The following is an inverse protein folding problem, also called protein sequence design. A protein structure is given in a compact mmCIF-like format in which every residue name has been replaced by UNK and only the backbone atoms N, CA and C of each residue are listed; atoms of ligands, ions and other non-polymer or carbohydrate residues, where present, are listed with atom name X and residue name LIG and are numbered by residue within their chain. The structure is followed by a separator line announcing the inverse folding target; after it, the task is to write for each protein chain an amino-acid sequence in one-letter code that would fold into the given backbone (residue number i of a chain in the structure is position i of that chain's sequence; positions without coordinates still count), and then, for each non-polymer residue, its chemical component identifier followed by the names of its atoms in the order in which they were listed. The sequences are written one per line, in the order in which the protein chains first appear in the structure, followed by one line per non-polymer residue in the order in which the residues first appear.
data_IF_684653168844
#
_entry.id   IF_684653168844
#
_cell.length_a   1.000
_cell.length_b   1.000
_cell.length_c   1.000
_cell.angle_alpha   90.00
_cell.angle_beta   90.00
_cell.angle_gamma   90.00
#
_symmetry.space_group_name_H-M   'P 1'
#
loop_
_entity.id
_entity.type
_entity.pdbx_description
1 polymer ?
#
# COMPACT_ATOMS: atom_id res chain seq x y z
N UNK A 1 33.36 19.67 -23.27
CA UNK A 1 32.78 21.50 -23.76
C UNK A 1 32.26 21.57 -24.20
N UNK A 2 31.01 22.58 -24.12
CA UNK A 2 29.91 23.24 -25.06
C UNK A 2 30.87 23.53 -26.18
N UNK A 3 30.51 23.46 -27.40
CA UNK A 3 31.10 24.36 -28.54
C UNK A 3 30.04 25.06 -29.28
N UNK A 4 29.13 24.54 -29.65
CA UNK A 4 28.03 25.28 -30.38
C UNK A 4 26.72 25.13 -29.78
N UNK A 5 25.91 26.16 -29.45
CA UNK A 5 24.25 26.39 -29.84
C UNK A 5 24.02 26.33 -31.02
N UNK A 6 22.76 25.98 -31.37
CA UNK A 6 21.95 26.19 -32.81
C UNK A 6 20.76 25.70 -32.40
N UNK A 7 19.82 26.20 -33.13
CA UNK A 7 18.02 25.86 -33.65
C UNK A 7 17.67 25.23 -34.53
N UNK A 8 17.57 24.54 -34.40
CA UNK A 8 17.07 23.45 -35.42
C UNK A 8 15.92 24.17 -36.94
N UNK A 9 16.09 24.05 -38.15
CA UNK A 9 15.58 24.44 -39.17
C UNK A 9 14.59 24.73 -38.61
N UNK A 10 13.26 23.24 -38.21
CA UNK A 10 11.85 23.53 -38.23
C UNK A 10 11.74 24.11 -36.88
N UNK A 11 12.85 24.81 -36.22
CA UNK A 11 12.44 25.81 -34.78
C UNK A 11 12.11 24.92 -33.75
N UNK A 12 12.02 23.26 -33.76
CA UNK A 12 11.33 22.54 -32.73
C UNK A 12 12.29 22.14 -31.58
N UNK A 13 13.47 22.24 -31.79
CA UNK A 13 14.45 21.85 -31.23
C UNK A 13 15.90 22.36 -31.24
N UNK A 14 17.15 22.61 -30.22
CA UNK A 14 18.05 23.00 -30.06
C UNK A 14 19.08 22.26 -30.20
N UNK A 15 19.87 21.74 -31.07
CA UNK A 15 20.84 21.29 -31.45
C UNK A 15 22.58 21.89 -30.49
N UNK A 16 22.73 20.73 -29.68
CA UNK A 16 23.99 21.25 -28.71
C UNK A 16 25.10 20.52 -29.27
N UNK A 17 26.23 21.49 -29.74
CA UNK A 17 27.49 20.24 -30.15
C UNK A 17 28.52 20.19 -28.98
N UNK A 18 29.04 18.89 -28.19
CA UNK A 18 29.61 19.29 -27.38
C UNK A 18 30.83 18.37 -27.77
N UNK A 19 32.02 18.82 -27.03
CA UNK A 19 33.10 18.30 -27.24
C UNK A 19 33.59 17.36 -25.94
N UNK A 20 33.63 15.78 -26.21
CA UNK A 20 34.29 15.29 -24.86
C UNK A 20 35.94 14.75 -24.85
N UNK A 21 36.25 15.05 -23.74
CA UNK A 21 37.79 14.57 -23.70
C UNK A 21 37.85 13.16 -23.98
N UNK A 22 39.01 12.83 -23.91
CA UNK A 22 39.73 11.32 -24.09
C UNK A 22 39.28 10.32 -23.49
N UNK A 23 39.53 10.96 -21.60
CA UNK A 23 38.88 9.99 -21.18
C UNK A 23 37.48 9.82 -21.04
N UNK A 24 36.47 10.41 -21.47
CA UNK A 24 35.25 10.19 -21.29
C UNK A 24 34.46 9.58 -22.64
N UNK A 25 35.38 8.37 -22.87
CA UNK A 25 34.30 7.51 -23.98
C UNK A 25 33.29 6.57 -23.08
N UNK A 26 33.16 6.46 -22.13
CA UNK A 26 31.86 5.65 -21.34
C UNK A 26 30.96 6.42 -21.33
N UNK A 27 31.30 7.98 -21.87
CA UNK A 27 29.82 8.58 -21.91
C UNK A 27 28.54 8.55 -23.53
N UNK A 28 29.85 7.97 -24.26
CA UNK A 28 28.92 7.69 -25.58
C UNK A 28 28.73 6.65 -25.67
N UNK A 29 28.05 5.78 -24.88
CA UNK A 29 27.18 4.43 -24.65
C UNK A 29 25.86 4.83 -25.28
N UNK A 30 25.03 4.24 -25.75
CA UNK A 30 23.77 4.48 -26.74
C UNK A 30 23.00 4.66 -26.00
N UNK A 31 22.97 4.27 -24.57
CA UNK A 31 21.84 4.15 -23.41
C UNK A 31 22.10 5.34 -22.62
N UNK A 32 23.28 6.45 -22.88
CA UNK A 32 23.84 7.33 -21.65
C UNK A 32 22.88 8.57 -22.28
N UNK A 33 22.34 8.86 -20.81
CA UNK A 33 21.27 10.28 -20.47
C UNK A 33 21.91 11.04 -20.38
N UNK A 34 21.67 12.50 -21.39
CA UNK A 34 21.88 13.67 -21.17
C UNK A 34 20.87 14.21 -20.53
N UNK A 35 20.75 15.87 -19.90
CA UNK A 35 20.04 16.53 -19.38
C UNK A 35 20.59 17.87 -19.06
N UNK A 36 19.87 18.74 -19.54
CA UNK A 36 20.64 20.86 -19.06
C UNK A 36 20.13 20.89 -17.43
N UNK A 37 21.24 21.01 -16.55
CA UNK A 37 21.04 20.88 -15.42
C UNK A 37 20.81 22.97 -15.25
N UNK A 38 19.60 23.46 -14.52
CA UNK A 38 19.26 24.79 -14.70
C UNK A 38 18.68 24.48 -13.19
N UNK A 39 18.17 25.99 -12.99
CA UNK A 39 17.52 26.29 -11.73
C UNK A 39 16.27 25.86 -11.63
N UNK A 40 15.51 25.06 -10.88
CA UNK A 40 14.12 24.55 -11.06
C UNK A 40 13.49 24.60 -9.79
N UNK A 41 12.48 24.84 -10.11
CA UNK A 41 10.87 25.47 -8.52
C UNK A 41 10.33 23.94 -8.95
N UNK A 42 10.07 23.39 -7.79
CA UNK A 42 9.25 22.40 -8.39
C UNK A 42 8.45 21.72 -6.63
N UNK A 43 7.95 20.58 -6.75
CA UNK A 43 7.08 20.23 -5.39
C UNK A 43 7.86 20.15 -5.05
N UNK A 44 9.00 19.50 -4.71
CA UNK A 44 10.15 18.59 -3.63
C UNK A 44 11.18 19.90 -3.50
N UNK A 45 11.21 21.10 -3.81
CA UNK A 45 11.75 22.08 -3.50
C UNK A 45 12.35 22.70 -4.60
N UNK A 46 13.90 24.11 -4.36
CA UNK A 46 14.22 24.49 -5.23
C UNK A 46 15.58 23.16 -5.42
N UNK A 47 15.57 23.14 -7.04
CA UNK A 47 16.77 22.33 -7.24
C UNK A 47 17.81 23.20 -8.11
N UNK A 48 18.67 22.97 -8.45
CA UNK A 48 20.21 23.78 -9.46
C UNK A 48 20.20 25.14 -9.05
N UNK A 49 20.36 25.34 -7.10
CA UNK A 49 21.03 26.85 -7.55
C UNK A 49 22.25 27.19 -7.51
N UNK A 50 23.18 26.21 -7.58
CA UNK A 50 24.26 26.58 -7.36
C UNK A 50 24.56 27.20 -9.30
N UNK A 51 23.69 26.82 -10.24
CA UNK A 51 23.52 27.07 -11.39
C UNK A 51 23.47 28.72 -11.63
N UNK A 52 22.95 29.47 -10.69
CA UNK A 52 22.58 30.58 -10.84
C UNK A 52 23.79 31.64 -10.82
N UNK A 53 24.57 30.91 -10.03
CA UNK A 53 26.21 31.63 -10.52
C UNK A 53 27.66 30.89 -11.36
N UNK A 54 26.94 29.91 -11.58
CA UNK A 54 27.77 28.95 -12.12
C UNK A 54 27.77 29.32 -13.99
N UNK A 55 26.09 29.69 -14.31
CA UNK A 55 25.64 28.77 -15.35
C UNK A 55 25.09 27.41 -15.71
N UNK A 56 24.05 27.36 -16.77
CA UNK A 56 23.42 26.15 -16.97
C UNK A 56 24.88 25.19 -17.07
N UNK A 57 24.66 23.69 -16.71
CA UNK A 57 25.60 22.94 -17.59
C UNK A 57 24.49 21.70 -17.87
N UNK A 58 25.54 20.66 -18.38
CA UNK A 58 24.66 19.28 -19.41
C UNK A 58 25.25 18.28 -17.75
N UNK A 59 24.20 18.04 -17.20
CA UNK A 59 24.25 16.74 -16.78
C UNK A 59 24.23 15.69 -17.56
N UNK A 60 25.18 14.27 -17.03
CA UNK A 60 25.26 12.98 -17.66
C UNK A 60 25.30 12.09 -16.93
N UNK A 61 24.39 10.95 -17.14
CA UNK A 61 24.30 9.62 -16.46
C UNK A 61 25.21 8.84 -17.50
N UNK A 62 26.18 8.14 -17.35
CA UNK A 62 26.75 7.46 -18.44
C UNK A 62 25.72 5.96 -18.58
N UNK A 63 26.20 5.17 -19.48
CA UNK A 63 25.83 3.98 -20.28
C UNK A 63 26.40 2.84 -20.16
N UNK A 64 25.84 2.00 -20.11
CA UNK A 64 26.38 0.80 -20.29
C UNK A 64 26.25 -0.39 -21.12
N UNK A 65 25.82 -0.02 -22.31
CA UNK A 65 25.50 -0.65 -23.53
C UNK A 65 27.22 0.06 -23.98
N UNK A 66 27.74 -1.59 -24.89
CA UNK A 66 29.02 -1.51 -25.83
C UNK A 66 28.43 -1.07 -26.83
N UNK A 67 27.81 -0.75 -27.59
CA UNK A 67 27.48 0.14 -28.74
C UNK A 67 27.49 1.62 -28.23
N UNK A 68 28.00 2.21 -29.07
CA UNK A 68 28.04 3.73 -29.01
C UNK A 68 27.47 4.80 -29.67
N UNK A 69 26.96 5.51 -29.69
CA UNK A 69 26.67 6.55 -30.46
C UNK A 69 27.09 8.06 -30.40
N UNK A 70 26.96 8.97 -31.54
CA UNK A 70 27.38 10.31 -31.60
C UNK A 70 26.21 11.01 -31.55
N UNK A 71 24.95 10.93 -31.21
CA UNK A 71 23.65 11.77 -31.45
C UNK A 71 22.84 11.20 -30.07
N UNK A 72 22.36 11.96 -29.39
CA UNK A 72 21.60 11.71 -28.24
C UNK A 72 20.35 12.89 -28.12
N UNK A 73 19.36 12.25 -27.56
CA UNK A 73 18.12 13.01 -27.72
C UNK A 73 18.33 13.70 -25.53
N UNK A 74 17.99 14.92 -25.81
CA UNK A 74 18.32 15.22 -24.51
C UNK A 74 16.87 15.07 -23.66
N UNK A 75 16.98 14.94 -22.23
CA UNK A 75 15.71 14.92 -21.38
C UNK A 75 15.29 15.97 -20.46
N UNK A 76 14.34 16.29 -20.77
CA UNK A 76 13.58 17.46 -20.50
C UNK A 76 13.77 17.80 -18.63
N UNK A 77 13.99 16.88 -18.13
CA UNK A 77 14.12 16.60 -17.17
C UNK A 77 15.57 15.69 -16.64
N UNK A 78 16.07 16.00 -15.17
CA UNK A 78 17.40 14.73 -14.73
C UNK A 78 16.33 13.79 -14.53
N UNK A 79 17.12 12.63 -14.74
CA UNK A 79 16.47 11.50 -13.99
C UNK A 79 16.17 11.24 -12.66
N UNK A 80 15.60 11.05 -11.86
CA UNK A 80 15.07 10.82 -10.80
C UNK A 80 16.36 9.74 -10.14
N UNK A 81 16.25 8.72 -10.55
CA UNK A 81 17.57 8.00 -10.15
C UNK A 81 18.55 8.04 -11.58
N UNK A 82 20.14 8.12 -10.96
CA UNK A 82 20.98 8.07 -11.91
C UNK A 82 21.70 6.56 -11.94
N UNK A 83 22.17 5.99 -13.16
CA UNK A 83 23.07 4.65 -12.32
C UNK A 83 23.81 4.72 -11.63
N UNK A 84 24.54 5.68 -11.31
CA UNK A 84 25.46 5.48 -9.53
C UNK A 84 25.11 5.99 -8.87
N UNK A 85 23.93 5.66 -8.75
CA UNK A 85 22.80 5.97 -7.39
C UNK A 85 22.65 4.74 -6.24
N UNK A 86 23.79 4.52 -5.54
CA UNK A 86 24.33 3.40 -4.56
C UNK A 86 22.61 3.51 -4.03
N UNK A 87 22.01 2.22 -4.06
CA UNK A 87 20.80 2.15 -3.10
C UNK A 87 19.71 0.75 -4.34
N UNK A 88 18.92 0.50 -4.18
CA UNK A 88 17.74 -0.37 -4.49
C UNK A 88 16.71 0.25 -5.00
N UNK A 89 15.87 -0.40 -6.10
CA UNK A 89 14.71 -0.58 -6.65
C UNK A 89 13.50 -1.59 -6.05
N UNK A 90 12.73 -0.64 -6.09
CA UNK A 90 11.36 -2.03 -5.45
C UNK A 90 10.42 -1.18 -6.11
N UNK A 91 9.06 -2.25 -6.51
CA UNK A 91 7.98 -2.52 -7.28
C UNK A 91 6.97 -1.92 -6.40
N UNK A 92 6.13 -1.19 -5.99
CA UNK A 92 4.72 -1.24 -5.56
C UNK A 92 3.43 -1.20 -6.68
N UNK A 93 2.77 -1.86 -6.34
CA UNK A 93 1.26 -2.33 -6.84
C UNK A 93 0.25 -1.29 -5.73
N UNK A 94 -0.27 -0.54 -6.73
CA UNK A 94 -1.23 0.00 -5.94
C UNK A 94 -2.82 0.15 -6.76
N UNK A 95 -3.73 0.80 -6.81
CA UNK A 95 -5.39 0.87 -7.26
C UNK A 95 -4.81 2.03 -7.54
N UNK A 96 -4.85 2.94 -7.04
CA UNK A 96 -4.61 4.21 -7.82
C UNK A 96 -2.70 4.91 -7.34
N UNK A 97 -2.65 6.16 -7.71
CA UNK A 97 -1.26 6.38 -7.44
C UNK A 97 -1.78 8.07 -6.38
N UNK A 98 -2.88 8.57 -6.19
CA UNK A 98 -3.29 8.91 -4.94
C UNK A 98 -2.71 10.42 -5.31
N UNK A 99 -2.25 11.18 -4.24
CA UNK A 99 -1.42 12.16 -4.10
C UNK A 99 0.32 12.03 -4.44
N UNK A 100 0.69 11.02 -4.50
CA UNK A 100 2.06 10.71 -5.14
C UNK A 100 2.14 11.03 -6.60
N UNK A 101 3.67 11.13 -6.83
CA UNK A 101 3.94 12.32 -8.11
C UNK A 101 5.51 11.62 -8.60
N UNK A 102 6.43 11.57 -9.35
CA UNK A 102 8.16 11.08 -9.93
C UNK A 102 8.49 12.17 -8.66
N UNK A 103 9.39 11.46 -7.96
CA UNK A 103 10.02 12.42 -6.90
C UNK A 103 9.59 12.41 -5.51
N UNK A 104 8.34 12.15 -5.19
CA UNK A 104 7.55 11.90 -4.07
C UNK A 104 8.85 11.25 -3.16
N UNK A 105 8.70 11.52 -1.98
CA UNK A 105 9.66 11.20 -0.83
C UNK A 105 9.19 9.38 -0.10
N UNK A 106 10.26 8.94 -0.23
CA UNK A 106 9.90 7.67 0.43
C UNK A 106 10.48 7.53 2.08
N UNK A 107 9.98 7.20 2.78
CA UNK A 107 10.09 7.46 4.01
C UNK A 107 10.40 5.74 5.13
N UNK A 108 11.27 5.98 6.07
CA UNK A 108 11.58 4.55 6.85
C UNK A 108 12.01 6.18 8.00
N UNK A 109 10.85 5.35 9.18
CA UNK A 109 10.67 5.82 10.38
C UNK A 109 10.99 7.66 10.47
N UNK A 110 9.86 8.11 9.34
CA UNK A 110 10.15 9.39 9.17
C UNK A 110 10.91 10.25 8.76
N UNK A 111 12.17 9.54 8.38
CA UNK A 111 13.29 9.87 7.24
C UNK A 111 13.22 9.17 5.80
N UNK A 112 13.60 10.83 5.34
CA UNK A 112 13.23 10.48 3.80
C UNK A 112 14.87 9.44 3.24
N UNK A 113 14.38 8.29 3.03
CA UNK A 113 15.07 7.46 2.95
C UNK A 113 15.35 6.98 0.86
N UNK A 114 14.38 7.64 0.53
CA UNK A 114 14.30 7.23 -0.83
C UNK A 114 13.19 8.44 -1.59
N UNK A 115 12.66 7.96 -2.88
CA UNK A 115 11.90 8.68 -3.50
C UNK A 115 10.95 7.55 -4.49
N UNK A 116 10.30 8.32 -4.91
CA UNK A 116 9.35 7.71 -6.70
C UNK A 116 9.78 7.87 -7.72
N UNK A 117 10.60 7.01 -8.61
CA UNK A 117 11.27 7.05 -9.44
C UNK A 117 10.34 6.86 -10.56
N UNK A 118 9.63 6.44 -10.78
CA UNK A 118 8.60 6.01 -11.84
C UNK A 118 6.72 5.76 -11.87
N UNK A 119 5.90 5.82 -12.10
CA UNK A 119 4.42 5.27 -12.00
C UNK A 119 4.24 4.68 -13.51
N UNK A 120 2.92 3.82 -13.61
CA UNK A 120 2.41 3.55 -14.82
C UNK A 120 1.19 3.14 -14.45
N UNK A 121 0.30 2.98 -15.26
CA UNK A 121 -0.77 2.48 -15.40
C UNK A 121 -0.63 1.06 -16.02
N UNK A 122 -0.86 -0.13 -15.16
CA UNK A 122 -1.03 -1.43 -15.40
C UNK A 122 -1.64 -1.80 -16.87
N UNK A 123 -1.43 -2.66 -17.46
CA UNK A 123 -2.18 -3.14 -18.84
C UNK A 123 -3.51 -3.33 -18.43
N UNK A 124 -4.20 -3.76 -17.53
CA UNK A 124 -5.53 -4.15 -17.22
C UNK A 124 -6.13 -3.04 -16.74
N UNK A 125 -5.72 -1.89 -16.63
CA UNK A 125 -6.24 -0.47 -15.93
C UNK A 125 -7.26 -0.78 -14.78
N UNK A 126 -6.78 -1.96 -14.08
CA UNK A 126 -7.27 -1.68 -12.76
C UNK A 126 -6.48 -1.22 -11.38
N UNK A 127 -4.91 -1.25 -11.77
CA UNK A 127 -4.15 -0.74 -10.79
C UNK A 127 -3.01 -0.12 -11.52
N UNK A 128 -2.20 0.54 -10.72
CA UNK A 128 -1.04 1.06 -11.05
C UNK A 128 0.20 0.69 -10.77
N UNK A 129 1.16 0.51 -10.72
CA UNK A 129 2.95 0.16 -10.37
C UNK A 129 3.82 1.34 -10.42
N UNK A 130 4.07 1.45 -8.99
CA UNK A 130 5.14 2.40 -8.94
C UNK A 130 6.94 1.93 -8.94
N UNK A 131 7.38 2.12 -9.43
CA UNK A 131 8.84 2.54 -9.17
C UNK A 131 9.50 3.54 -7.90
N UNK A 132 10.32 2.71 -7.11
CA UNK A 132 10.75 3.53 -5.49
C UNK A 132 11.71 3.01 -5.96
N UNK A 133 12.57 3.94 -5.49
CA UNK A 133 14.13 4.05 -5.37
C UNK A 133 14.31 4.36 -3.73
N UNK A 134 15.38 3.28 -3.10
CA UNK A 134 16.01 3.36 -1.38
C UNK A 134 16.74 3.56 -1.67
N UNK A 135 17.39 4.72 -1.24
CA UNK A 135 19.31 5.25 -0.79
C UNK A 135 19.68 4.10 0.16
N UNK A 136 21.09 3.69 -0.42
CA UNK A 136 21.81 3.05 0.45
C UNK A 136 22.10 4.32 1.64
N UNK A 137 22.27 3.44 2.47
CA UNK A 137 22.61 2.15 3.07
C UNK A 137 20.92 1.75 3.73
N UNK A 138 20.03 2.19 3.03
CA UNK A 138 18.45 1.97 3.44
C UNK A 138 18.05 0.89 3.29
N UNK A 139 17.96 0.54 2.08
CA UNK A 139 17.90 -0.42 1.20
C UNK A 139 17.89 -1.67 2.15
N UNK A 140 18.79 -1.82 2.78
CA UNK A 140 18.72 -3.46 3.82
C UNK A 140 17.95 -3.38 4.82
N UNK A 141 17.01 -2.66 5.00
CA UNK A 141 15.57 -2.28 5.99
C UNK A 141 14.41 -2.70 5.04
N UNK A 142 14.39 -2.72 4.06
CA UNK A 142 13.30 -3.58 3.24
C UNK A 142 13.82 -5.06 2.67
N UNK A 143 13.06 -5.90 3.90
CA UNK A 143 12.79 -7.03 3.57
C UNK A 143 11.62 -7.57 3.04
N UNK A 144 11.50 -9.24 3.08
CA UNK A 144 10.05 -10.03 2.25
C UNK A 144 9.00 -9.74 3.40
N UNK A 145 8.87 -8.83 4.52
CA UNK A 145 7.56 -8.84 5.56
C UNK A 145 7.46 -7.51 5.23
N UNK A 146 8.28 -6.43 4.74
CA UNK A 146 8.48 -4.81 4.37
C UNK A 146 7.17 -4.86 4.05
N UNK A 147 6.03 -3.74 4.91
CA UNK A 147 4.95 -3.08 4.10
C UNK A 147 5.00 -1.62 3.44
N UNK A 148 4.58 -1.12 2.76
CA UNK A 148 4.84 -0.15 2.33
C UNK A 148 3.08 0.43 2.55
N UNK A 149 3.12 1.76 2.68
CA UNK A 149 2.00 2.69 2.58
C UNK A 149 1.88 4.04 2.14
N UNK A 150 0.87 4.75 1.94
CA UNK A 150 0.76 5.83 1.32
C UNK A 150 1.24 6.64 2.83
N UNK A 151 2.15 7.38 2.88
CA UNK A 151 2.28 8.66 3.82
C UNK A 151 1.39 9.55 3.83
N UNK A 152 0.06 9.52 4.47
CA UNK A 152 -0.58 11.03 4.37
C UNK A 152 -0.15 11.88 5.67
N UNK A 153 -0.40 13.21 5.26
CA UNK A 153 0.36 13.99 6.44
C UNK A 153 -0.88 14.02 7.73
N UNK A 154 -2.08 13.74 7.96
CA UNK A 154 -3.64 13.75 8.01
C UNK A 154 -3.40 12.45 8.71
N UNK A 155 -3.26 12.10 9.92
CA UNK A 155 -3.96 10.41 9.98
C UNK A 155 -4.80 10.88 11.09
N UNK A 156 -6.38 10.42 11.12
CA UNK A 156 -6.94 10.62 11.39
C UNK A 156 -8.00 9.05 11.75
N UNK A 157 -7.71 9.01 13.48
CA UNK A 157 -8.35 7.52 13.30
C UNK A 157 -9.41 8.06 14.42
N UNK A 158 -10.85 7.45 14.24
CA UNK A 158 -11.98 7.58 15.27
C UNK A 158 -12.24 6.14 15.50
N UNK A 159 -12.02 5.82 16.50
CA UNK A 159 -12.13 4.74 17.76
C UNK A 159 -12.60 4.81 18.86
N UNK A 160 -13.03 3.85 19.73
CA UNK A 160 -14.11 3.98 20.60
C UNK A 160 -13.81 4.72 22.24
N UNK A 161 -12.28 4.78 22.01
CA UNK A 161 -10.99 5.81 22.68
C UNK A 161 -11.61 7.24 22.76
N UNK A 162 -12.17 7.95 21.36
CA UNK A 162 -12.32 9.30 20.99
C UNK A 162 -11.25 8.83 19.78
N UNK A 163 -11.12 10.31 18.81
CA UNK A 163 -10.77 10.95 18.20
C UNK A 163 -9.11 11.26 17.80
N UNK A 164 -8.31 10.50 17.58
CA UNK A 164 -6.48 10.76 17.88
C UNK A 164 -6.41 11.37 16.53
N UNK A 165 -5.94 12.37 16.56
CA UNK A 165 -5.41 13.53 15.15
C UNK A 165 -3.86 13.22 15.22
N UNK A 166 -3.19 12.52 14.53
CA UNK A 166 -1.49 12.32 14.43
C UNK A 166 -1.14 13.28 13.02
N UNK A 167 -0.44 14.89 13.18
CA UNK A 167 0.02 15.43 12.07
C UNK A 167 1.07 14.83 12.14
N UNK A 168 1.94 14.89 11.04
CA UNK A 168 3.23 14.46 10.62
C UNK A 168 3.52 16.06 10.22
N UNK A 169 4.93 16.02 9.70
CA UNK A 169 5.13 17.43 9.30
C UNK A 169 4.97 17.79 8.09
N UNK A 170 4.42 18.65 8.47
CA UNK A 170 4.01 20.15 7.30
C UNK A 170 4.51 19.49 5.89
N UNK A 171 5.47 19.66 5.54
CA UNK A 171 5.83 18.81 4.32
C UNK A 171 4.99 17.82 3.68
N UNK A 172 5.15 16.92 4.71
CA UNK A 172 4.52 15.60 4.38
C UNK A 172 2.76 15.72 4.34
N UNK A 173 2.19 16.85 4.59
CA UNK A 173 0.75 16.98 4.05
C UNK A 173 0.45 17.40 2.97
N UNK A 174 1.81 18.30 2.66
CA UNK A 174 1.28 19.00 1.31
C UNK A 174 1.81 18.03 -0.13
N UNK A 175 2.74 17.58 -0.08
CA UNK A 175 3.69 16.86 -1.18
C UNK A 175 2.73 15.14 -1.19
N UNK A 176 2.37 14.87 0.10
CA UNK A 176 2.14 13.34 -0.10
C UNK A 176 3.34 12.19 0.14
N UNK A 177 3.38 10.99 -0.16
CA UNK A 177 4.75 10.30 0.21
C UNK A 177 4.37 9.07 0.42
N UNK A 178 5.59 8.20 0.72
CA UNK A 178 5.38 6.65 0.61
C UNK A 178 6.50 6.42 2.15
N UNK A 179 5.89 5.59 3.06
CA UNK A 179 6.45 4.92 4.29
C UNK A 179 6.40 3.43 4.06
N UNK A 180 7.26 2.88 4.77
CA UNK A 180 7.26 1.27 4.82
C UNK A 180 8.28 1.15 6.33
N UNK A 181 8.00 -0.38 6.77
CA UNK A 181 8.45 -0.54 7.79
C UNK A 181 8.08 -2.18 7.82
N UNK A 182 8.50 -2.55 8.72
CA UNK A 182 8.36 -4.17 9.17
C UNK A 182 7.57 -4.40 10.31
N UNK A 183 6.06 -5.14 10.35
CA UNK A 183 5.47 -5.34 11.43
C UNK A 183 5.81 -6.67 12.36
N UNK A 184 6.06 -5.48 14.02
CA UNK A 184 6.68 -6.55 15.30
C UNK A 184 5.90 -7.35 15.22
N UNK A 185 6.44 -9.05 14.64
CA UNK A 185 5.95 -10.41 14.49
C UNK A 185 6.51 -10.79 16.00
N UNK A 186 7.07 -9.82 16.72
CA UNK A 186 7.68 -10.73 18.15
C UNK A 186 8.86 -11.61 18.01
N UNK A 187 9.21 -11.86 16.39
CA UNK A 187 10.22 -12.59 16.68
C UNK A 187 11.11 -11.64 15.97
N UNK A 188 12.57 -12.08 16.60
CA UNK A 188 14.04 -11.03 16.26
C UNK A 188 14.47 -11.39 14.87
N UNK A 189 13.74 -11.89 14.15
CA UNK A 189 14.63 -11.99 12.95
C UNK A 189 13.77 -11.12 11.79
N UNK A 190 14.95 -10.11 11.12
CA UNK A 190 14.45 -9.71 9.97
C UNK A 190 14.77 -10.85 8.89
N UNK A 191 14.05 -10.75 8.01
CA UNK A 191 13.85 -11.90 7.00
C UNK A 191 15.63 -11.67 6.11
N UNK A 192 15.29 -12.09 5.08
CA UNK A 192 16.65 -11.74 4.00
C UNK A 192 16.26 -10.43 3.20
N UNK A 193 17.43 -9.33 2.77
CA UNK A 193 17.17 -8.16 2.59
C UNK A 193 16.53 -8.68 1.07
N UNK A 194 15.34 -7.69 0.63
CA UNK A 194 14.44 -7.79 -0.36
C UNK A 194 15.34 -7.65 -1.76
N UNK A 195 15.62 -8.70 -2.71
CA UNK A 195 16.32 -8.35 -3.97
C UNK A 195 15.34 -6.62 -4.79
N UNK A 196 16.65 -6.39 -5.48
CA UNK A 196 15.98 -5.50 -6.45
C UNK A 196 14.44 -6.15 -7.51
N UNK A 197 13.81 -4.71 -7.49
CA UNK A 197 12.60 -5.23 -8.43
C UNK A 197 11.92 -6.09 -7.54
N UNK A 198 11.86 -6.47 -6.19
CA UNK A 198 11.02 -7.02 -5.66
C UNK A 198 9.36 -6.32 -5.83
N UNK A 199 8.60 -7.16 -5.86
CA UNK A 199 7.02 -6.55 -5.75
C UNK A 199 6.56 -6.31 -4.42
N UNK A 200 5.98 -5.37 -4.62
CA UNK A 200 4.90 -5.09 -2.80
C UNK A 200 3.88 -4.77 -3.26
N UNK A 201 2.75 -4.58 -2.10
CA UNK A 201 1.19 -3.81 -2.28
C UNK A 201 1.37 -2.34 -1.83
N UNK A 202 1.12 -1.63 -2.31
CA UNK A 202 0.91 0.16 -1.47
C UNK A 202 -0.14 -0.45 -0.90
N UNK A 203 -0.69 0.19 0.36
CA UNK A 203 -1.50 0.26 1.24
C UNK A 203 -2.28 1.61 1.26
N UNK A 204 -3.11 1.51 1.46
CA UNK A 204 -3.81 3.42 1.64
C UNK A 204 -3.43 4.20 2.92
N UNK A 205 -3.03 3.08 4.41
CA UNK A 205 -2.15 3.95 5.32
C UNK A 205 -1.47 2.81 6.09
N UNK A 206 -0.77 3.23 7.28
CA UNK A 206 -0.35 2.36 8.52
C UNK A 206 -0.91 1.77 8.75
N UNK A 207 -2.11 1.67 8.82
CA UNK A 207 -2.77 0.62 9.58
C UNK A 207 -3.33 -0.69 8.58
N UNK A 208 -3.73 -0.49 7.87
CA UNK A 208 -4.38 -1.04 6.52
C UNK A 208 -2.56 -1.82 6.16
N UNK A 209 -1.27 -1.24 6.24
CA UNK A 209 -0.40 -2.06 5.71
C UNK A 209 -0.05 -2.99 7.18
N UNK A 210 -0.27 -2.65 8.21
CA UNK A 210 0.42 -3.39 9.29
C UNK A 210 -0.83 -4.20 9.57
N UNK A 211 -2.21 -4.00 9.38
CA UNK A 211 -3.13 -5.25 9.18
C UNK A 211 -2.46 -6.36 9.27
N UNK A 212 -2.31 -7.97 9.68
CA UNK A 212 -1.32 -8.75 9.81
C UNK A 212 -2.25 -9.39 8.11
N UNK A 213 -2.01 -10.23 7.52
CA UNK A 213 -2.66 -11.44 6.85
C UNK A 213 -3.22 -12.22 7.31
N UNK A 214 -4.70 -11.81 7.78
CA UNK A 214 -5.38 -13.45 8.58
C UNK A 214 -5.12 -14.25 7.42
N UNK A 215 -4.80 -15.17 8.47
CA UNK A 215 -5.12 -16.47 7.36
C UNK A 215 -6.02 -17.11 6.46
N UNK A 216 -6.60 -18.26 6.19
CA UNK A 216 -7.42 -18.28 5.73
C UNK A 216 -9.00 -17.73 5.91
N UNK A 217 -9.51 -16.94 5.41
CA UNK A 217 -10.83 -16.26 5.94
C UNK A 217 -12.17 -17.21 5.61
N UNK A 218 -13.18 -17.29 6.72
CA UNK A 218 -14.11 -17.91 6.48
C UNK A 218 -15.44 -16.75 6.47
N UNK A 219 -16.14 -17.28 5.42
CA UNK A 219 -17.26 -16.72 4.80
C UNK A 219 -18.63 -17.02 5.56
N UNK A 220 -19.19 -16.45 6.48
CA UNK A 220 -20.66 -16.71 6.93
C UNK A 220 -22.04 -15.73 6.13
N UNK A 221 -22.63 -16.47 6.47
CA UNK A 221 -23.92 -15.62 6.41
C UNK A 221 -24.98 -15.86 7.79
N UNK A 222 -24.81 -14.28 8.21
CA UNK A 222 -25.80 -14.33 9.46
C UNK A 222 -27.32 -13.80 8.81
N UNK A 223 -28.47 -14.27 9.77
CA UNK A 223 -29.76 -13.51 8.82
C UNK A 223 -30.76 -13.16 10.34
N UNK A 224 -30.98 -11.84 10.27
CA UNK A 224 -31.16 -11.13 11.31
C UNK A 224 -33.16 -10.87 11.08
N UNK A 225 -33.90 -10.69 11.68
CA UNK A 225 -35.30 -10.26 11.88
C UNK A 225 -35.18 -8.68 12.03
N UNK A 226 -34.40 -8.13 12.89
CA UNK A 226 -34.05 -6.94 13.29
C UNK A 226 -33.59 -6.30 12.24
N UNK A 227 -34.17 -4.58 12.93
CA UNK A 227 -33.34 -3.69 11.91
C UNK A 227 -31.86 -3.66 12.21
N UNK A 228 -31.23 -3.50 10.73
CA UNK A 228 -29.49 -3.37 10.95
C UNK A 228 -29.10 -1.94 10.72
N UNK A 229 -30.20 -0.85 11.56
CA UNK A 229 -29.51 0.66 11.49
C UNK A 229 -28.47 0.57 12.42
N UNK A 230 -27.49 1.36 11.70
CA UNK A 230 -25.96 1.51 12.08
C UNK A 230 -25.05 0.64 11.87
N UNK A 231 -25.34 -0.76 11.07
CA UNK A 231 -24.30 -1.59 10.96
C UNK A 231 -24.76 -1.21 9.11
N UNK A 232 -22.60 -1.26 9.02
CA UNK A 232 -22.88 -1.17 7.58
C UNK A 232 -21.17 -2.38 7.21
N UNK A 233 -20.80 -2.08 6.21
CA UNK A 233 -20.25 -3.28 5.65
C UNK A 233 -18.51 -2.46 6.22
N UNK A 234 -17.70 -3.49 6.34
CA UNK A 234 -16.36 -2.72 7.41
C UNK A 234 -16.44 -3.14 9.28
N UNK A 235 -18.00 -2.92 9.31
CA UNK A 235 -18.17 -3.00 10.82
C UNK A 235 -17.23 -4.23 11.16
N UNK A 236 -16.69 -4.22 12.34
CA UNK A 236 -16.27 -5.29 12.90
C UNK A 236 -17.17 -5.85 13.49
N UNK A 237 -16.79 -8.05 13.40
CA UNK A 237 -17.22 -8.72 14.19
C UNK A 237 -16.37 -9.40 14.95
N UNK A 238 -16.94 -9.43 16.71
CA UNK A 238 -16.44 -9.41 18.11
C UNK A 238 -16.52 -10.55 18.24
N UNK A 239 -16.01 -11.75 19.17
CA UNK A 239 -16.19 -12.10 19.83
C UNK A 239 -15.43 -12.08 21.27
N UNK A 240 -16.51 -11.86 22.62
CA UNK A 240 -15.91 -11.47 23.87
C UNK A 240 -15.07 -10.41 24.19
N UNK A 241 -14.88 -9.62 22.88
CA UNK A 241 -13.92 -8.30 22.76
C UNK A 241 -12.86 -8.50 22.22
N UNK A 242 -13.01 -9.57 21.46
CA UNK A 242 -11.64 -9.71 20.29
C UNK A 242 -12.30 -9.49 18.90
N UNK A 243 -11.91 -8.93 18.08
CA UNK A 243 -12.74 -8.35 16.63
C UNK A 243 -11.72 -9.57 15.70
N UNK A 244 -12.65 -10.29 15.66
CA UNK A 244 -12.08 -11.81 15.10
C UNK A 244 -12.78 -11.79 13.36
N UNK A 245 -13.00 -10.62 13.04
CA UNK A 245 -13.87 -10.42 11.51
C UNK A 245 -14.30 -8.81 11.39
N UNK A 246 -14.96 -9.10 10.03
CA UNK A 246 -15.79 -7.87 9.66
C UNK A 246 -16.91 -7.68 8.50
N UNK A 247 -17.83 -7.39 8.69
CA UNK A 247 -18.88 -7.25 7.82
C UNK A 247 -18.56 -7.22 6.71
N UNK A 248 -18.72 -7.71 5.92
CA UNK A 248 -18.82 -7.66 3.79
C UNK A 248 -20.23 -7.17 3.29
N UNK A 249 -21.27 -7.37 3.57
CA UNK A 249 -22.06 -7.22 2.83
C UNK A 249 -23.64 -7.15 3.38
N UNK A 250 -24.42 -6.48 3.23
CA UNK A 250 -25.70 -6.28 4.25
C UNK A 250 -27.14 -6.11 3.21
N UNK A 251 -27.53 -7.01 2.71
CA UNK A 251 -28.76 -7.57 1.70
C UNK A 251 -30.38 -7.24 2.94
N UNK A 252 -31.62 -7.07 1.97
CA UNK A 252 -32.61 -7.49 2.32
C UNK A 252 -33.33 -8.41 1.34
N UNK A 253 -34.16 -9.12 1.93
CA UNK A 253 -34.55 -10.53 1.42
C UNK A 253 -36.38 -10.24 1.59
N UNK A 254 -37.08 -10.90 0.91
CA UNK A 254 -38.41 -10.99 1.27
C UNK A 254 -38.59 -12.75 1.02
N UNK A 255 -38.20 -13.50 2.12
CA UNK A 255 -39.39 -14.92 2.05
C UNK A 255 -40.87 -14.68 1.95
N UNK A 256 -40.89 -15.60 0.76
CA UNK A 256 -42.37 -15.97 0.83
C UNK A 256 -43.00 -17.09 1.16
N UNK A 257 -42.19 -17.88 1.89
CA UNK A 257 -42.84 -18.83 2.46
C UNK A 257 -43.56 -18.22 4.00
N UNK A 258 -42.23 -17.68 4.45
CA UNK A 258 -42.76 -17.41 6.25
C UNK A 258 -42.99 -15.62 5.72
N UNK A 259 -43.40 -15.10 4.50
CA UNK A 259 -44.11 -13.89 3.93
C UNK A 259 -43.60 -12.51 5.90
N UNK A 260 -42.01 -12.73 5.72
CA UNK A 260 -41.27 -12.04 6.34
C UNK A 260 -40.21 -11.40 5.61
N UNK A 261 -39.44 -10.13 5.92
CA UNK A 261 -38.26 -9.63 5.91
C UNK A 261 -37.39 -10.41 5.81
N UNK A 262 -35.89 -10.67 5.79
CA UNK A 262 -34.86 -11.36 6.47
C UNK A 262 -33.87 -10.50 5.64
N UNK A 263 -32.90 -10.17 6.64
CA UNK A 263 -31.98 -9.23 6.71
C UNK A 263 -30.72 -10.28 6.70
N UNK A 264 -29.85 -10.75 5.31
CA UNK A 264 -28.83 -11.09 5.15
C UNK A 264 -27.61 -10.45 5.64
N UNK A 265 -26.77 -10.96 6.38
CA UNK A 265 -25.28 -10.26 6.34
C UNK A 265 -24.53 -11.09 6.52
N UNK A 266 -23.24 -11.05 4.97
CA UNK A 266 -22.21 -11.50 4.83
C UNK A 266 -20.89 -10.96 5.96
N UNK A 267 -20.89 -12.22 6.29
CA UNK A 267 -19.42 -11.90 7.62
C UNK A 267 -18.40 -13.00 7.26
N UNK A 268 -16.64 -12.18 7.39
CA UNK A 268 -15.87 -12.58 6.97
C UNK A 268 -14.97 -12.95 8.43
N UNK A 269 -15.06 -14.14 8.77
CA UNK A 269 -14.32 -14.41 10.24
C UNK A 269 -12.46 -14.66 9.63
N UNK A 270 -11.75 -14.56 10.59
CA UNK A 270 -10.43 -14.82 10.52
C UNK A 270 -10.20 -15.95 11.63
N UNK A 271 -10.24 -17.23 11.62
CA UNK A 271 -10.14 -18.04 12.98
C UNK A 271 -8.68 -18.09 13.72
N UNK A 272 -7.71 -17.59 12.96
CA UNK A 272 -6.27 -17.75 13.12
C UNK A 272 -6.15 -16.84 14.28
N UNK A 273 -7.18 -15.30 14.38
CA UNK A 273 -6.86 -13.78 15.69
C UNK A 273 -7.39 -15.28 16.87
N UNK A 274 -8.43 -15.90 17.08
CA UNK A 274 -8.61 -16.52 18.14
C UNK A 274 -7.22 -18.24 18.59
N UNK A 275 -6.26 -18.47 17.50
CA UNK A 275 -5.84 -19.02 17.84
C UNK A 275 -4.31 -19.00 18.44
N UNK A 276 -4.15 -17.48 18.29
CA UNK A 276 -2.79 -16.63 18.81
C UNK A 276 -2.42 -16.80 19.74
N UNK A 277 -2.97 -17.74 21.13
CA UNK A 277 -2.65 -17.45 22.04
C UNK A 277 -1.30 -18.68 22.70
N UNK A 278 -1.37 -19.69 21.90
CA UNK A 278 -0.38 -20.95 22.07
C UNK A 278 0.48 -20.94 21.02
N UNK A 279 1.54 -20.54 21.25
CA UNK A 279 2.81 -21.39 19.90
C UNK A 279 3.13 -22.81 20.11
N UNK A 280 2.65 -23.03 19.48
CA UNK A 280 3.27 -25.08 19.15
C UNK A 280 2.38 -25.94 18.50
N UNK A 281 1.31 -25.46 18.25
CA UNK A 281 0.51 -26.46 17.69
C UNK A 281 -0.46 -26.27 16.99
N UNK A 282 0.02 -25.79 15.33
CA UNK A 282 -0.95 -25.98 14.20
C UNK A 282 -1.86 -27.51 14.36
N UNK A 283 -2.77 -27.02 14.85
CA UNK A 283 -4.02 -28.47 14.78
C UNK A 283 -4.17 -28.30 13.56
N UNK A 284 -3.89 -29.03 12.85
CA UNK A 284 -4.65 -29.65 11.21
C UNK A 284 -6.07 -29.99 11.59
N UNK A 285 -7.29 -29.29 11.75
CA UNK A 285 -8.56 -29.60 12.43
C UNK A 285 -9.30 -30.59 11.48
N UNK A 286 -9.35 -31.96 12.29
CA UNK A 286 -9.83 -32.87 11.39
C UNK A 286 -11.21 -33.28 10.66
N UNK A 287 -12.14 -31.76 11.25
CA UNK A 287 -13.69 -31.35 11.16
C UNK A 287 -13.35 -30.46 10.04
N UNK A 288 -14.51 -30.55 9.45
CA UNK A 288 -14.61 -29.38 8.24
C UNK A 288 -15.49 -28.35 8.76
N UNK A 289 -15.28 -27.41 7.64
CA UNK A 289 -15.89 -25.75 8.63
C UNK A 289 -17.42 -26.17 9.00
N UNK A 290 -18.05 -26.60 8.54
CA UNK A 290 -19.35 -27.14 8.29
C UNK A 290 -19.86 -27.63 10.19
N UNK A 291 -19.00 -28.62 9.84
CA UNK A 291 -19.21 -29.37 11.68
C UNK A 291 -18.68 -28.81 12.65
N UNK A 292 -17.78 -28.10 12.32
CA UNK A 292 -17.01 -26.70 13.46
C UNK A 292 -18.16 -25.54 13.67
N UNK A 293 -18.86 -25.31 13.15
CA UNK A 293 -19.63 -24.41 13.35
C UNK A 293 -21.07 -24.77 13.63
N UNK A 294 -21.63 -26.16 13.24
CA UNK A 294 -22.16 -26.96 13.70
C UNK A 294 -21.98 -27.36 15.12
N UNK A 295 -21.17 -27.20 15.89
CA UNK A 295 -20.80 -27.79 16.97
C UNK A 295 -20.65 -26.71 17.67
N UNK A 296 -20.46 -25.40 17.60
CA UNK A 296 -20.43 -24.23 17.97
C UNK A 296 -21.48 -23.55 18.11
N UNK A 297 -22.78 -23.33 17.22
CA UNK A 297 -23.84 -23.37 17.20
C UNK A 297 -25.09 -24.21 17.98
N UNK A 298 -24.65 -25.46 18.07
CA UNK A 298 -25.12 -26.09 19.15
C UNK A 298 -24.82 -26.05 20.41
N UNK A 299 -23.37 -25.66 20.62
CA UNK A 299 -23.31 -24.92 22.08
C UNK A 299 -23.81 -23.67 22.61
N UNK A 300 -24.59 -23.13 21.34
CA UNK A 300 -25.52 -21.75 21.95
C UNK A 300 -24.41 -20.68 21.36
N UNK A 301 -23.68 -20.83 20.12
CA UNK A 301 -23.08 -19.24 19.56
C UNK A 301 -24.19 -18.81 18.99
N UNK A 302 -24.03 -17.52 18.98
CA UNK A 302 -25.18 -16.65 18.61
C UNK A 302 -24.68 -15.35 18.11
N UNK A 303 -25.38 -14.80 17.46
CA UNK A 303 -25.04 -13.18 16.64
C UNK A 303 -25.84 -12.16 17.34
N UNK A 304 -25.00 -11.34 17.84
CA UNK A 304 -26.37 -10.05 17.68
C UNK A 304 -25.58 -9.01 17.33
N UNK A 305 -26.34 -7.80 17.61
CA UNK A 305 -25.98 -6.26 16.78
C UNK A 305 -25.78 -5.96 18.52
N UNK A 306 -24.82 -5.09 19.18
CA UNK A 306 -24.39 -4.65 19.88
C UNK A 306 -23.84 -3.35 19.38
N UNK A 307 -24.41 -1.97 20.58
CA UNK A 307 -24.22 -0.44 19.80
C UNK A 307 -22.42 -0.73 20.38
N UNK A 308 -21.57 0.04 19.00
CA UNK A 308 -19.95 0.22 19.68
C UNK A 308 -20.16 1.77 19.47
N UNK A 309 -20.60 2.79 19.13
CA UNK A 309 -20.32 4.27 19.51
C UNK A 309 -21.73 4.88 19.90
N UNK A 310 -22.41 5.00 20.85
CA UNK A 310 -23.77 5.91 21.33
C UNK A 310 -23.91 7.04 20.08
N UNK A 311 -22.58 7.74 20.43
CA UNK A 311 -23.08 9.43 19.57
C UNK A 311 -23.36 9.53 17.93
N UNK A 312 -22.60 8.11 17.62
CA UNK A 312 -22.54 8.17 15.47
C UNK A 312 -23.56 7.18 15.56
N UNK A 313 -24.35 5.96 16.74
CA UNK A 313 -25.36 4.81 16.32
C UNK A 313 -24.75 3.77 15.36
N UNK A 314 -23.73 3.67 15.72
CA UNK A 314 -22.81 2.48 14.90
C UNK A 314 -23.32 1.53 15.53
N UNK A 315 -23.35 0.24 14.91
CA UNK A 315 -23.13 -1.08 15.35
C UNK A 315 -22.22 -1.86 14.57
N UNK A 316 -22.18 -2.91 15.71
CA UNK A 316 -21.40 -4.11 15.53
C UNK A 316 -21.97 -5.81 15.74
N UNK A 317 -21.16 -6.38 14.89
CA UNK A 317 -21.83 -8.03 15.05
C UNK A 317 -21.02 -8.77 16.26
N UNK A 318 -21.89 -8.92 17.63
CA UNK A 318 -21.15 -9.40 18.52
C UNK A 318 -21.69 -10.74 18.46
N UNK A 319 -20.73 -11.85 18.75
CA UNK A 319 -20.78 -13.34 18.49
C UNK A 319 -20.49 -13.56 20.02
N UNK A 320 -21.42 -14.48 20.50
CA UNK A 320 -21.43 -14.99 22.45
C UNK A 320 -21.98 -16.38 22.49
N UNK A 321 -21.90 -17.23 23.50
CA UNK A 321 -22.53 -18.14 23.45
C UNK A 321 -23.97 -17.60 24.84
N UNK A 322 -25.27 -18.24 23.72
CA UNK A 322 -25.98 -18.56 24.47
C UNK A 322 -26.57 -20.03 24.99
N UNK A 323 -26.19 -20.69 25.95
CA UNK A 323 -27.07 -21.97 26.16
C UNK A 323 -28.41 -22.74 26.35
N UNK A 324 -28.77 -21.46 26.59
CA UNK A 324 -30.59 -21.35 26.90
C UNK A 324 -31.45 -21.21 25.89
N UNK A 325 -30.90 -20.78 24.79
CA UNK A 325 -32.06 -20.19 23.40
C UNK A 325 -31.87 -21.09 22.67
N UNK A 326 -32.76 -21.29 22.15
CA UNK A 326 -33.87 -22.49 21.04
C UNK A 326 -32.37 -22.72 20.23
N UNK A 327 -32.39 -23.81 19.21
CA UNK A 327 -31.71 -24.23 18.61
C UNK A 327 -31.40 -23.43 17.03
N UNK A 328 -30.41 -23.15 16.47
CA UNK A 328 -30.02 -22.63 15.37
C UNK A 328 -29.82 -23.10 14.35
N UNK A 329 -30.42 -22.92 13.45
CA UNK A 329 -30.47 -24.00 11.76
C UNK A 329 -28.98 -23.30 11.43
N UNK A 330 -28.17 -23.38 10.78
CA UNK A 330 -26.72 -23.51 9.89
C UNK A 330 -26.60 -23.74 8.48
N UNK A 331 -27.37 -23.11 7.81
CA UNK A 331 -27.78 -23.34 6.18
C UNK A 331 -26.09 -22.63 5.54
N UNK A 332 -25.62 -23.33 4.91
CA UNK A 332 -24.49 -23.27 4.09
C UNK A 332 -24.93 -22.67 2.70
N UNK A 333 -24.48 -21.18 2.22
CA UNK A 333 -24.81 -20.74 0.91
C UNK A 333 -23.84 -21.52 0.07
N UNK A 334 -23.86 -22.37 -1.16
CA UNK A 334 -23.31 -23.13 -1.88
C UNK A 334 -22.93 -21.77 -3.12
N UNK A 335 -21.33 -21.17 -2.92
CA UNK A 335 -21.46 -20.18 -4.09
C UNK A 335 -20.31 -21.10 -5.04
N UNK A 336 -21.60 -21.23 -6.50
CA UNK A 336 -21.53 -21.61 -7.43
C UNK A 336 -20.15 -21.06 -7.85
#
# INVERSE_FOLDING_TARGET
MVESLRLSRDRSHVRVKVQLNKDAAAFTAKDTRYWVVRPRLDTSGISGLGTLLSGAYIGVDAGSAEETADEFVGLEAPPIVTRDASGRQFLLHAKDVGSLDVGSPVYFRRIKVGQVAAYELDGDGKGVTLRVFVNAPYEKFVDANTRFWHASGIDMQVSASGLTLRTQALATILLGGIAFGTPDLGTSSSGPAALENTAFVLAQDEAAAMKQKDGSAETMLLLFNQSLRGLSPGAPVDFRGVVIGEVKSIGVEFDRDEREFKMPVLIQIYPDRLQRSVPGEAAESKYSQKQRLQFLVNKGLRAQLRPGNLLTGQVYVALDFFPKVAPAKVCLLYTS
#
